data_IF_061998224327
#
_entry.id   IF_061998224327
#
_cell.length_a   1.000
_cell.length_b   1.000
_cell.length_c   1.000
_cell.angle_alpha   90.00
_cell.angle_beta   90.00
_cell.angle_gamma   90.00
#
_symmetry.space_group_name_H-M   'P 1'
#
loop_
_entity.id
_entity.type
_entity.pdbx_description
1 polymer ?
#
# COMPACT_ATOMS: atom_id res chain seq x y z
N UNK A 1 18.27 11.99 17.02
CA UNK A 1 17.01 11.07 18.38
C UNK A 1 16.18 11.13 18.07
N UNK A 2 15.53 10.14 17.61
CA UNK A 2 14.06 10.08 16.57
C UNK A 2 13.29 10.01 18.00
N UNK A 3 12.65 11.18 18.40
CA UNK A 3 11.75 11.01 19.33
C UNK A 3 10.62 10.00 19.11
N UNK A 4 10.07 8.98 19.94
CA UNK A 4 9.40 7.47 19.96
C UNK A 4 7.75 8.32 20.62
N UNK A 5 6.84 8.70 20.05
CA UNK A 5 5.72 8.31 20.62
C UNK A 5 5.23 7.07 21.03
N UNK A 6 4.44 7.07 22.36
CA UNK A 6 4.20 5.64 23.18
C UNK A 6 2.29 5.87 22.68
N UNK A 7 1.97 4.45 22.33
CA UNK A 7 0.56 4.40 22.00
C UNK A 7 -0.17 2.93 23.04
N UNK A 8 -0.78 3.39 23.96
CA UNK A 8 -1.53 1.59 23.88
C UNK A 8 -2.51 1.89 23.06
N UNK A 9 -2.57 0.17 23.29
CA UNK A 9 -3.71 -0.29 22.77
C UNK A 9 -3.71 -1.83 23.13
N UNK A 10 -5.53 -1.91 23.13
CA UNK A 10 -5.83 -2.89 24.06
C UNK A 10 -6.21 -3.87 22.83
N UNK A 11 -5.59 -5.31 22.73
CA UNK A 11 -5.47 -6.44 22.12
C UNK A 11 -6.93 -7.33 22.86
N UNK A 12 -7.33 -7.83 21.63
CA UNK A 12 -7.64 -9.37 22.19
C UNK A 12 -6.87 -10.84 22.66
N UNK A 13 -7.67 -10.86 23.82
CA UNK A 13 -6.48 -12.26 24.79
C UNK A 13 -5.87 -13.01 23.11
N UNK A 14 -6.66 -13.67 22.50
CA UNK A 14 -6.12 -14.58 21.54
C UNK A 14 -5.03 -13.87 20.86
N UNK A 15 -5.10 -12.77 19.75
CA UNK A 15 -4.02 -11.91 19.27
C UNK A 15 -2.72 -11.64 19.96
N UNK A 16 -2.90 -11.11 21.34
CA UNK A 16 -1.79 -10.79 22.30
C UNK A 16 -0.85 -12.18 22.48
N UNK A 17 -1.77 -13.31 22.77
CA UNK A 17 -1.03 -14.93 23.33
C UNK A 17 -0.23 -15.30 21.73
N UNK A 18 -1.02 -14.75 20.47
CA UNK A 18 -0.19 -15.31 19.28
C UNK A 18 1.00 -14.48 18.99
N UNK A 19 0.76 -13.19 19.20
CA UNK A 19 1.97 -12.11 19.39
C UNK A 19 3.36 -12.60 20.25
N UNK A 20 2.61 -12.63 21.16
CA UNK A 20 3.74 -13.26 22.65
C UNK A 20 4.97 -14.54 21.73
N UNK A 21 3.77 -15.21 21.14
CA UNK A 21 4.68 -16.67 20.71
C UNK A 21 5.32 -16.25 19.71
N UNK A 22 5.14 -15.67 18.89
CA UNK A 22 5.94 -15.15 17.40
C UNK A 22 7.22 -14.27 18.27
N UNK A 23 6.80 -13.44 18.87
CA UNK A 23 7.87 -12.99 19.56
C UNK A 23 9.22 -13.68 20.00
N UNK A 24 8.54 -14.73 20.99
CA UNK A 24 9.30 -15.61 21.24
C UNK A 24 10.20 -16.82 20.24
N UNK A 25 9.69 -17.18 19.11
CA UNK A 25 9.89 -17.69 18.51
C UNK A 25 10.98 -17.14 17.84
N UNK A 26 10.62 -15.74 17.50
CA UNK A 26 11.64 -14.82 16.64
C UNK A 26 12.72 -14.05 17.61
N UNK A 27 12.90 -14.37 18.97
CA UNK A 27 13.98 -14.04 19.54
C UNK A 27 13.73 -12.39 20.00
N UNK A 28 12.37 -11.60 19.44
CA UNK A 28 12.58 -10.35 19.38
C UNK A 28 11.58 -9.60 20.47
N UNK A 29 11.47 -8.43 20.76
CA UNK A 29 10.44 -7.94 21.51
C UNK A 29 9.27 -7.36 21.09
N UNK A 30 7.90 -7.98 21.77
CA UNK A 30 7.05 -7.57 21.12
C UNK A 30 6.33 -6.32 20.49
N UNK A 31 7.37 -5.05 21.31
CA UNK A 31 7.13 -3.66 20.64
C UNK A 31 7.66 -3.70 18.84
N UNK A 32 8.61 -4.57 19.07
CA UNK A 32 9.62 -4.57 17.57
C UNK A 32 8.98 -5.29 16.74
N UNK A 33 8.26 -6.55 17.13
CA UNK A 33 7.61 -7.24 16.49
C UNK A 33 6.28 -6.08 15.96
N UNK A 34 5.85 -5.86 17.20
CA UNK A 34 4.14 -4.63 16.45
C UNK A 34 4.69 -3.79 15.65
N UNK A 35 6.11 -3.30 15.79
CA UNK A 35 6.41 -1.45 14.94
C UNK A 35 6.28 -2.24 13.63
N UNK A 36 7.35 -3.33 13.30
CA UNK A 36 7.64 -4.06 12.26
C UNK A 36 6.32 -4.36 10.89
N UNK A 37 5.48 -4.78 11.82
CA UNK A 37 3.88 -5.12 11.39
C UNK A 37 3.14 -3.89 10.99
N UNK A 38 3.23 -3.07 11.91
CA UNK A 38 2.43 -1.47 11.52
C UNK A 38 3.13 -1.06 10.51
N UNK A 39 4.56 -1.00 10.90
CA UNK A 39 5.01 -0.46 9.24
C UNK A 39 4.32 -0.94 8.01
N UNK A 40 5.09 -2.93 8.04
CA UNK A 40 4.87 -3.00 6.87
C UNK A 40 3.38 -2.98 6.17
N UNK A 41 2.85 -3.39 7.41
CA UNK A 41 0.77 -2.65 7.21
C UNK A 41 0.74 -1.74 6.34
N UNK A 42 1.56 -0.08 6.87
CA UNK A 42 1.35 1.66 6.70
C UNK A 42 1.91 1.31 5.12
N UNK A 43 2.70 0.27 5.03
CA UNK A 43 3.18 0.38 3.31
C UNK A 43 2.31 -0.11 2.51
N UNK A 44 1.81 -1.01 2.78
CA UNK A 44 1.33 -2.08 1.85
C UNK A 44 -0.28 -1.17 1.80
N UNK A 45 -0.58 -0.66 2.74
CA UNK A 45 -2.10 0.57 2.79
C UNK A 45 -1.43 1.58 1.40
N UNK A 46 -0.14 2.79 1.64
CA UNK A 46 -0.09 3.54 0.58
C UNK A 46 -0.03 2.71 -0.83
N UNK A 47 0.79 1.76 -0.85
CA UNK A 47 0.49 1.02 -2.41
C UNK A 47 -0.42 1.09 -3.22
N UNK A 48 -1.76 0.32 -2.06
CA UNK A 48 -3.14 -0.04 -2.50
C UNK A 48 -3.36 1.58 -3.13
N UNK A 49 -3.69 2.84 -2.00
CA UNK A 49 -4.10 4.15 -2.05
C UNK A 49 -3.78 4.81 -4.11
N UNK A 50 -1.92 4.59 -4.18
CA UNK A 50 -1.41 4.44 -5.47
C UNK A 50 -1.95 3.80 -6.62
N UNK A 51 -2.65 2.58 -6.87
CA UNK A 51 -2.82 1.90 -7.80
C UNK A 51 -4.31 2.14 -7.98
N UNK A 52 -5.34 2.56 -6.85
CA UNK A 52 -6.54 3.01 -6.77
C UNK A 52 -6.71 4.02 -7.43
N UNK A 53 -5.98 5.32 -7.35
CA UNK A 53 -5.68 6.64 -7.53
C UNK A 53 -5.41 6.74 -9.29
N UNK A 54 -4.34 5.67 -9.73
CA UNK A 54 -4.24 5.57 -10.96
C UNK A 54 -5.22 4.90 -11.53
N UNK A 55 -5.92 4.13 -11.28
CA UNK A 55 -6.94 3.11 -11.92
C UNK A 55 -8.01 4.65 -12.24
N UNK A 56 -8.44 5.36 -11.11
CA UNK A 56 -9.51 6.49 -11.57
C UNK A 56 -9.39 7.41 -12.12
N UNK A 57 -7.61 7.71 -11.95
CA UNK A 57 -7.21 8.71 -13.49
C UNK A 57 -7.51 8.45 -14.49
N UNK A 58 -7.32 6.97 -14.90
CA UNK A 58 -7.27 6.44 -16.37
C UNK A 58 -8.88 6.41 -16.65
N UNK A 59 -9.36 6.36 -15.48
CA UNK A 59 -10.99 5.79 -16.12
C UNK A 59 -11.37 7.61 -16.20
N UNK A 60 -11.40 8.57 -15.44
CA UNK A 60 -11.39 9.84 -15.64
C UNK A 60 -11.53 10.64 -17.17
N UNK A 61 -9.81 9.54 -17.50
CA UNK A 61 -9.06 10.40 -18.49
C UNK A 61 -9.66 9.41 -19.94
N UNK A 62 -10.68 8.36 -19.91
CA UNK A 62 -10.23 7.13 -20.41
C UNK A 62 -11.33 7.67 -22.34
N UNK A 63 -11.99 8.66 -21.74
CA UNK A 63 -12.40 9.37 -23.77
C UNK A 63 -11.52 9.75 -23.94
N UNK A 64 -10.73 10.45 -23.02
CA UNK A 64 -9.96 11.26 -24.20
C UNK A 64 -8.44 10.29 -24.41
N UNK A 65 -8.14 9.80 -23.80
CA UNK A 65 -6.93 8.15 -23.95
C UNK A 65 -7.48 7.56 -25.49
N UNK A 66 -8.98 7.47 -25.59
CA UNK A 66 -9.27 7.02 -27.05
C UNK A 66 -8.95 7.60 -28.09
N UNK A 67 -9.41 8.87 -27.81
CA UNK A 67 -9.38 10.01 -29.14
C UNK A 67 -7.97 10.25 -29.25
N UNK A 68 -6.97 10.59 -28.09
CA UNK A 68 -5.79 10.10 -28.76
C UNK A 68 -5.20 9.33 -29.41
N UNK A 69 -5.43 7.94 -28.88
CA UNK A 69 -4.60 6.78 -29.53
C UNK A 69 -5.72 6.79 -30.98
N UNK A 70 -6.59 6.84 -31.10
CA UNK A 70 -7.48 6.93 -32.41
C UNK A 70 -7.08 7.51 -33.21
N UNK A 71 -6.35 9.39 -32.90
CA UNK A 71 -5.64 10.02 -34.00
C UNK A 71 -4.00 9.54 -34.35
N UNK A 72 -3.64 8.60 -33.20
CA UNK A 72 -2.19 8.37 -33.77
C UNK A 72 -2.23 7.00 -34.59
N UNK A 73 -3.36 6.10 -34.28
CA UNK A 73 -3.79 5.21 -35.27
C UNK A 73 -3.98 5.82 -36.23
N UNK A 74 -4.69 6.32 -37.01
CA UNK A 74 -5.08 7.22 -38.51
C UNK A 74 -4.22 8.08 -38.78
N UNK A 75 -3.19 8.97 -38.20
CA UNK A 75 -2.53 9.93 -38.50
C UNK A 75 -0.89 8.76 -38.93
N UNK A 76 -1.19 8.11 -38.45
CA UNK A 76 0.54 7.45 -38.82
C UNK A 76 0.17 6.42 -40.45
N UNK A 77 -1.20 6.22 -40.89
CA UNK A 77 -1.42 5.20 -41.94
C UNK A 77 -1.23 6.59 -43.37
N UNK A 78 -1.28 7.71 -42.88
CA UNK A 78 -1.20 8.80 -44.34
C UNK A 78 0.24 9.20 -44.45
N UNK A 79 1.28 8.44 -43.90
CA UNK A 79 2.76 8.82 -44.13
C UNK A 79 3.41 7.53 -44.88
N UNK A 80 2.91 7.00 -45.39
CA UNK A 80 3.25 6.23 -46.89
C UNK A 80 3.29 6.23 -48.49
#
# INVERSE_FOLDING_TARGET
MSACRRIVIDLPNDLAGELENLAQAEQTSHEELLCKAVQSYIEDCKHRNIVEQMKKGYREMGSINITIAEEGLYGGISKK
#
